data_IF_782214111418
#
_entry.id   IF_782214111418
#
_cell.length_a   1.000
_cell.length_b   1.000
_cell.length_c   1.000
_cell.angle_alpha   90.00
_cell.angle_beta   90.00
_cell.angle_gamma   90.00
#
_symmetry.space_group_name_H-M   'P 1'
#
loop_
_entity.id
_entity.type
_entity.pdbx_description
1 polymer ?
#
# COMPACT_ATOMS: atom_id res chain seq x y z
N UNK A 1 -16.82 -15.09 28.74
CA UNK A 1 -17.77 -15.72 27.90
C UNK A 1 -18.91 -14.31 27.37
N UNK A 2 -19.58 -13.90 28.54
CA UNK A 2 -20.65 -12.62 28.50
C UNK A 2 -19.84 -11.42 27.99
N UNK A 3 -18.90 -11.28 28.35
CA UNK A 3 -18.35 -9.84 28.14
C UNK A 3 -17.81 -9.66 26.93
N UNK A 4 -17.03 -10.89 26.35
CA UNK A 4 -16.92 -11.17 24.84
C UNK A 4 -18.10 -10.70 23.73
N UNK A 5 -19.24 -11.87 24.56
CA UNK A 5 -20.21 -11.63 23.49
C UNK A 5 -20.95 -9.93 23.66
N UNK A 6 -20.71 -9.25 24.73
CA UNK A 6 -21.33 -7.88 24.67
C UNK A 6 -20.56 -7.01 24.02
N UNK A 7 -18.95 -7.19 23.83
CA UNK A 7 -18.04 -6.48 22.87
C UNK A 7 -18.62 -6.53 21.34
N UNK A 8 -18.34 -7.91 21.46
CA UNK A 8 -18.91 -8.19 19.75
C UNK A 8 -20.14 -7.92 19.25
N UNK A 9 -21.52 -7.72 19.95
CA UNK A 9 -22.37 -6.85 19.91
C UNK A 9 -21.93 -5.51 19.23
N UNK A 10 -21.62 -4.80 20.37
CA UNK A 10 -21.25 -3.02 20.31
C UNK A 10 -20.59 -2.89 19.05
N UNK A 11 -19.22 -3.99 18.77
CA UNK A 11 -18.37 -3.94 17.19
C UNK A 11 -19.45 -4.33 16.65
N UNK A 12 -19.99 -5.32 16.30
CA UNK A 12 -20.79 -5.54 15.03
C UNK A 12 -22.11 -4.51 14.59
N UNK A 13 -22.78 -3.88 15.62
CA UNK A 13 -23.48 -2.91 15.82
C UNK A 13 -22.94 -1.54 15.29
N UNK A 14 -21.37 -1.21 15.89
CA UNK A 14 -20.66 -0.13 14.94
C UNK A 14 -20.11 -0.34 13.53
N UNK A 15 -19.99 -1.19 13.33
CA UNK A 15 -19.68 -1.94 11.83
C UNK A 15 -20.68 -1.75 10.86
N UNK A 16 -21.89 -2.40 11.39
CA UNK A 16 -23.39 -2.32 10.15
C UNK A 16 -23.42 -0.75 10.33
N UNK A 17 -23.48 0.08 11.42
CA UNK A 17 -23.82 1.47 10.99
C UNK A 17 -22.60 2.37 10.07
N UNK A 18 -21.52 1.96 10.43
CA UNK A 18 -20.46 2.28 9.36
C UNK A 18 -20.49 1.99 8.14
N UNK A 19 -20.73 1.13 7.54
CA UNK A 19 -20.77 0.26 6.61
C UNK A 19 -21.99 0.90 5.25
N UNK A 20 -23.08 2.00 5.72
CA UNK A 20 -23.64 2.33 4.80
C UNK A 20 -23.09 4.34 4.80
N UNK A 21 -22.34 4.18 5.46
CA UNK A 21 -21.77 5.76 5.57
C UNK A 21 -20.41 5.90 5.10
N UNK A 22 -19.84 4.80 4.42
CA UNK A 22 -18.36 4.27 3.92
C UNK A 22 -18.58 4.84 2.29
N UNK A 23 -17.72 5.96 2.34
CA UNK A 23 -17.36 5.85 0.25
C UNK A 23 -16.88 4.49 -0.13
N UNK A 24 -17.46 3.55 -0.52
CA UNK A 24 -16.92 2.18 -0.90
C UNK A 24 -15.40 2.62 -1.92
N UNK A 25 -15.99 3.81 -2.75
CA UNK A 25 -14.46 4.28 -3.82
C UNK A 25 -13.07 4.57 -2.83
N UNK A 26 -13.72 5.58 -1.62
CA UNK A 26 -12.19 5.52 -0.80
C UNK A 26 -12.00 4.81 0.09
N UNK A 27 -12.52 3.59 0.53
CA UNK A 27 -12.46 2.60 0.94
C UNK A 27 -10.84 1.66 0.41
N UNK A 28 -11.76 0.93 -1.01
CA UNK A 28 -10.90 0.54 -1.89
C UNK A 28 -9.40 1.17 -2.90
N UNK A 29 -9.69 2.50 -2.83
CA UNK A 29 -8.54 3.13 -3.21
C UNK A 29 -7.30 3.27 -1.93
N UNK A 30 -8.04 3.19 -0.40
CA UNK A 30 -7.17 3.06 0.27
C UNK A 30 -6.53 1.93 0.43
N UNK A 31 -7.55 0.79 0.92
CA UNK A 31 -6.95 -0.76 0.67
C UNK A 31 -5.87 -1.17 -0.32
N UNK A 32 -5.99 -0.79 -1.88
CA UNK A 32 -5.52 -1.47 -2.61
C UNK A 32 -4.48 -0.62 -2.68
N UNK A 33 -3.79 0.55 -2.29
CA UNK A 33 -2.83 1.77 -2.08
C UNK A 33 -1.73 0.90 -0.63
N UNK A 34 -2.74 0.38 0.56
CA UNK A 34 -1.91 -0.64 1.18
C UNK A 34 -1.46 -2.01 0.52
N UNK A 35 -2.03 -2.46 0.29
CA UNK A 35 -1.85 -3.66 -0.82
C UNK A 35 -0.50 -3.80 -1.70
N UNK A 36 -0.30 -2.49 -2.51
CA UNK A 36 0.73 -2.44 -3.41
C UNK A 36 1.61 -2.16 -2.66
N UNK A 37 1.69 -1.13 -1.41
CA UNK A 37 2.95 -0.67 -0.51
C UNK A 37 3.42 -2.34 0.23
N UNK A 38 2.21 -2.89 0.52
CA UNK A 38 2.27 -4.53 1.05
C UNK A 38 3.64 -5.59 -0.46
N UNK A 39 2.69 -5.47 -1.43
CA UNK A 39 3.64 -6.56 -2.41
C UNK A 39 5.09 -5.50 -2.41
N UNK A 40 5.48 -4.37 -2.72
CA UNK A 40 6.56 -3.53 -2.81
C UNK A 40 7.77 -3.83 -1.53
N UNK A 41 6.77 -4.12 -0.61
CA UNK A 41 7.78 -4.49 0.63
C UNK A 41 8.11 -6.19 1.02
N UNK A 42 7.11 -6.69 0.16
CA UNK A 42 7.86 -8.40 -0.21
C UNK A 42 8.87 -8.65 -1.32
N UNK A 43 8.38 -7.99 -2.34
CA UNK A 43 9.26 -7.76 -3.45
C UNK A 43 11.07 -7.30 -3.17
N UNK A 44 11.02 -6.14 -2.30
CA UNK A 44 12.28 -6.11 -1.85
C UNK A 44 12.84 -7.02 -0.68
N UNK A 45 11.97 -7.69 0.01
CA UNK A 45 12.76 -8.88 0.82
C UNK A 45 13.04 -10.05 -0.05
N UNK A 46 12.55 -10.53 -1.17
CA UNK A 46 12.49 -11.45 -1.99
C UNK A 46 13.81 -11.43 -2.77
N UNK A 47 13.90 -10.48 -3.31
CA UNK A 47 15.40 -10.02 -3.92
C UNK A 47 16.30 -9.70 -3.12
N UNK A 48 16.31 -9.67 -1.83
CA UNK A 48 17.48 -9.84 -1.21
C UNK A 48 17.20 -11.39 -0.62
N UNK A 49 16.34 -12.59 -0.04
CA UNK A 49 16.52 -13.50 -0.05
C UNK A 49 17.40 -14.62 -1.33
N UNK A 50 17.01 -14.06 -2.62
CA UNK A 50 17.48 -14.81 -3.94
C UNK A 50 18.64 -14.22 -3.98
N UNK A 51 19.15 -12.89 -3.75
CA UNK A 51 20.73 -12.52 -3.77
C UNK A 51 21.79 -13.43 -3.10
N UNK A 52 21.52 -13.35 -1.67
CA UNK A 52 21.58 -14.24 -0.73
C UNK A 52 21.90 -15.81 -0.74
N UNK A 53 21.03 -16.45 -1.28
CA UNK A 53 20.51 -17.38 -2.41
C UNK A 53 21.60 -17.92 -3.30
N UNK A 54 22.43 -17.05 -4.46
CA UNK A 54 23.07 -16.97 -5.09
C UNK A 54 24.47 -16.49 -4.63
N UNK A 55 24.87 -16.07 -3.73
CA UNK A 55 26.20 -15.90 -3.19
C UNK A 55 26.11 -14.34 -3.44
N UNK A 56 25.61 -13.52 -4.40
CA UNK A 56 26.17 -12.61 -5.01
C UNK A 56 26.26 -11.68 -3.38
N UNK A 57 27.96 -11.35 -2.92
CA UNK A 57 28.09 -10.43 -2.13
C UNK A 57 28.69 -9.17 -2.65
N UNK A 58 29.12 -8.92 -3.62
CA UNK A 58 29.87 -7.89 -4.02
C UNK A 58 29.34 -6.64 -4.52
N UNK A 59 29.70 -5.57 -4.64
CA UNK A 59 29.29 -4.70 -5.69
C UNK A 59 28.47 -3.16 -4.60
N UNK A 60 28.37 -2.22 -5.37
CA UNK A 60 27.27 -0.93 -4.72
C UNK A 60 25.75 -1.67 -4.68
N UNK A 61 25.41 -2.22 -5.30
CA UNK A 61 23.97 -3.03 -5.23
C UNK A 61 23.60 -3.50 -3.99
N UNK A 62 24.73 -4.22 -3.45
CA UNK A 62 24.84 -4.84 -2.06
C UNK A 62 25.02 -4.08 -0.81
N UNK A 63 25.41 -2.98 -1.20
CA UNK A 63 26.00 -1.74 0.02
C UNK A 63 24.52 -1.00 0.51
N UNK A 64 24.41 -1.08 1.89
CA UNK A 64 23.50 -0.51 2.16
C UNK A 64 23.65 0.56 1.88
N UNK A 65 21.47 1.48 1.74
CA UNK A 65 21.64 2.76 1.56
C UNK A 65 21.92 3.98 2.27
N UNK A 66 21.49 3.13 3.65
CA UNK A 66 21.25 4.18 4.62
C UNK A 66 21.90 3.22 5.99
N UNK A 67 21.69 3.62 6.66
CA UNK A 67 21.69 2.95 8.15
C UNK A 67 21.76 3.82 9.39
N UNK A 68 20.12 3.04 10.24
CA UNK A 68 19.59 4.39 11.29
C UNK A 68 20.24 2.65 12.64
N UNK A 69 20.71 3.70 13.49
CA UNK A 69 20.90 2.86 14.61
C UNK A 69 20.17 2.83 15.99
N UNK A 70 19.43 4.11 15.91
CA UNK A 70 18.78 4.62 17.33
C UNK A 70 17.18 4.76 16.78
N UNK A 71 16.25 4.65 17.83
CA UNK A 71 14.91 5.00 18.31
C UNK A 71 14.19 3.83 17.34
N UNK A 72 12.40 4.44 17.58
CA UNK A 72 11.62 3.39 16.86
C UNK A 72 11.66 2.95 15.32
N UNK A 73 12.60 3.69 14.60
CA UNK A 73 12.92 3.17 12.91
C UNK A 73 13.69 1.68 13.28
N UNK A 74 14.69 1.99 14.02
CA UNK A 74 15.54 0.43 14.34
C UNK A 74 14.96 -0.25 15.46
N UNK A 75 14.40 -0.56 16.42
CA UNK A 75 14.06 -1.10 17.38
C UNK A 75 12.88 -0.91 17.57
N UNK A 76 12.31 -2.17 18.57
CA UNK A 76 10.65 -2.01 18.79
C UNK A 76 10.01 -2.58 18.51
N UNK A 77 8.59 -2.09 19.13
CA UNK A 77 7.07 -2.84 18.53
C UNK A 77 7.15 -2.20 17.21
N UNK A 78 7.02 -0.65 17.07
CA UNK A 78 6.88 -0.12 15.87
C UNK A 78 7.72 -0.57 14.50
N UNK A 79 8.82 -0.48 15.33
CA UNK A 79 9.70 -1.47 14.18
C UNK A 79 9.54 -2.47 13.35
N UNK A 80 9.48 -3.57 14.18
CA UNK A 80 8.77 -4.96 13.69
C UNK A 80 7.34 -4.67 12.79
N UNK A 81 6.45 -4.09 13.55
CA UNK A 81 5.33 -3.50 12.49
C UNK A 81 5.78 -3.33 10.94
N UNK A 82 6.44 -2.47 11.23
CA UNK A 82 6.87 -1.85 9.95
C UNK A 82 7.83 -2.62 8.83
N UNK A 83 8.74 -2.97 9.87
CA UNK A 83 9.56 -4.11 9.06
C UNK A 83 8.54 -5.66 8.53
N UNK A 84 7.40 -5.95 9.15
CA UNK A 84 6.70 -7.09 8.91
C UNK A 84 5.86 -6.56 8.02
N UNK A 85 5.26 -4.94 7.32
CA UNK A 85 3.82 -4.90 6.73
C UNK A 85 5.05 -4.11 5.60
N UNK A 86 5.56 -3.44 5.44
CA UNK A 86 6.41 -2.47 4.76
C UNK A 86 7.23 -2.66 4.17
N UNK A 87 8.17 -3.68 4.99
CA UNK A 87 9.62 -4.60 4.44
C UNK A 87 10.22 -3.43 4.57
N UNK A 88 10.08 -2.77 5.92
CA UNK A 88 11.52 -1.79 6.28
C UNK A 88 12.39 -2.34 7.16
N UNK A 89 13.96 -1.68 6.74
CA UNK A 89 14.37 -1.94 6.93
C UNK A 89 15.52 -0.59 7.42
N UNK A 90 16.58 -1.24 8.70
CA UNK A 90 16.93 0.04 9.49
C UNK A 90 18.67 0.01 8.69
N UNK A 91 18.80 -1.09 7.73
CA UNK A 91 20.05 -0.65 6.88
C UNK A 91 19.64 -1.74 5.82
N UNK A 92 18.90 -1.11 4.64
CA UNK A 92 18.49 -2.06 3.41
C UNK A 92 19.69 -1.87 2.29
N UNK A 93 20.06 -2.64 1.82
CA UNK A 93 20.92 -2.79 0.57
C UNK A 93 20.26 -1.77 -0.72
N UNK A 94 21.07 -1.08 -1.55
CA UNK A 94 20.10 -0.48 -2.37
C UNK A 94 19.36 -1.41 -3.85
N UNK A 95 19.87 -2.31 -4.21
CA UNK A 95 19.17 -3.21 -4.39
C UNK A 95 18.01 -3.77 -4.03
N UNK A 96 17.58 -3.63 -2.80
CA UNK A 96 16.23 -3.84 -2.29
C UNK A 96 15.28 -2.42 -2.23
N UNK A 97 15.97 -1.51 -2.20
CA UNK A 97 15.39 -0.50 -2.52
C UNK A 97 14.76 -0.12 -3.92
N UNK A 98 15.89 0.04 -4.54
CA UNK A 98 15.35 -0.19 -6.18
C UNK A 98 14.36 -1.05 -6.46
N UNK A 99 14.68 -2.16 -6.34
CA UNK A 99 13.44 -3.08 -6.45
C UNK A 99 11.84 -2.65 -5.66
N UNK A 100 12.18 -1.71 -4.73
CA UNK A 100 11.09 -1.40 -3.68
C UNK A 100 10.13 -0.59 -5.18
N UNK A 101 10.94 0.74 -4.99
CA UNK A 101 10.51 1.84 -5.79
C UNK A 101 10.46 1.44 -7.21
N UNK A 102 10.86 0.39 -7.78
CA UNK A 102 11.03 0.31 -8.95
C UNK A 102 9.66 -0.37 -9.51
N UNK A 103 8.88 -1.19 -8.18
CA UNK A 103 7.81 -1.89 -8.79
C UNK A 103 6.98 -0.73 -7.90
N UNK A 104 6.42 0.08 -7.10
CA UNK A 104 5.83 0.37 -6.23
C UNK A 104 5.21 1.95 -6.99
N UNK A 105 6.79 2.63 -8.07
CA UNK A 105 6.16 3.85 -8.32
C UNK A 105 5.24 3.69 -9.83
N UNK A 106 5.67 3.07 -10.43
CA UNK A 106 5.28 2.61 -11.94
C UNK A 106 3.14 1.98 -11.49
N UNK A 107 3.46 1.15 -10.64
CA UNK A 107 2.23 0.66 -10.68
C UNK A 107 1.66 1.39 -9.64
N UNK A 108 1.63 2.20 -8.53
CA UNK A 108 0.93 3.01 -7.76
C UNK A 108 0.50 3.97 -9.02
N UNK A 109 1.15 4.95 -9.87
CA UNK A 109 1.21 5.51 -11.15
C UNK A 109 -0.17 4.82 -11.94
N UNK A 110 -0.28 4.14 -12.91
CA UNK A 110 -1.28 3.09 -13.32
C UNK A 110 -2.22 2.83 -12.52
N UNK A 111 -2.31 2.67 -11.38
CA UNK A 111 -3.39 2.45 -10.70
C UNK A 111 -4.12 3.64 -10.34
N UNK A 112 -3.64 4.60 -10.13
CA UNK A 112 -4.01 5.94 -9.46
C UNK A 112 -4.23 6.49 -11.01
N UNK A 113 -3.66 6.60 -12.06
CA UNK A 113 -4.22 6.89 -14.03
C UNK A 113 -5.81 6.67 -13.93
N UNK A 114 -6.16 5.19 -13.81
CA UNK A 114 -6.94 4.49 -14.24
C UNK A 114 -8.32 4.48 -13.30
N UNK A 115 -8.12 4.93 -11.82
CA UNK A 115 -8.94 5.43 -10.69
C UNK A 115 -9.74 6.47 -11.13
N UNK A 116 -8.98 7.49 -11.74
CA UNK A 116 -10.01 8.80 -12.74
C UNK A 116 -11.03 8.91 -13.17
N UNK A 117 -12.49 9.08 -13.06
CA UNK A 117 -13.79 9.00 -14.03
C UNK A 117 -13.44 9.26 -14.95
N UNK A 118 -13.02 8.47 -16.09
CA UNK A 118 -13.21 9.04 -17.62
C UNK A 118 -14.40 10.14 -17.53
N UNK A 119 -14.23 11.29 -17.62
CA UNK A 119 -15.56 11.98 -17.72
C UNK A 119 -17.05 11.95 -17.97
N UNK A 120 -18.01 11.92 -17.49
CA UNK A 120 -19.11 12.21 -18.17
C UNK A 120 -19.30 12.92 -19.38
N UNK A 121 -18.69 12.81 -20.59
CA UNK A 121 -18.99 13.48 -21.40
C UNK A 121 -20.39 13.56 -21.52
N UNK A 122 -20.79 15.16 -21.30
CA UNK A 122 -22.12 15.58 -21.40
C UNK A 122 -22.36 15.21 -22.79
N UNK A 123 -23.11 14.71 -23.75
CA UNK A 123 -23.54 15.07 -24.47
C UNK A 123 -25.32 15.40 -24.56
N UNK A 124 -24.72 16.45 -24.03
CA UNK A 124 -26.07 17.91 -24.17
C UNK A 124 -26.55 17.37 -25.21
N UNK A 125 -27.57 16.48 -25.67
CA UNK A 125 -28.16 16.42 -27.02
C UNK A 125 -29.02 18.00 -27.12
N UNK A 126 -28.42 19.02 -27.68
CA UNK A 126 -29.15 20.12 -28.26
C UNK A 126 -30.23 19.73 -29.08
N UNK A 127 -31.23 19.30 -28.28
CA UNK A 127 -32.61 19.37 -29.23
C UNK A 127 -32.76 20.62 -29.51
N UNK A 128 -32.20 21.20 -31.14
CA UNK A 128 -33.29 22.37 -31.44
C UNK A 128 -34.99 22.88 -31.07
N UNK A 129 -35.04 23.37 -30.01
CA UNK A 129 -36.42 23.55 -30.00
C UNK A 129 -37.09 23.58 -31.56
N UNK A 130 -38.67 23.14 -31.33
CA UNK A 130 -39.41 22.70 -32.87
C UNK A 130 -39.71 24.21 -32.41
N UNK A 131 -39.53 24.83 -34.42
CA UNK A 131 -39.83 26.13 -34.78
C UNK A 131 -41.00 25.79 -35.48
N UNK A 132 -42.14 26.91 -34.82
CA UNK A 132 -43.48 26.36 -34.93
C UNK A 132 -43.79 26.96 -36.43
#
# INVERSE_FOLDING_TARGET
GLIGLALSIVIGFAVYRSGNRLNLRMFFNVTAVLLLLFAAGLAGKTVHELRELIGWENGWLVSPMWSIESGMWASGTFYDFMRGLFGWHKSPENLRVITYFGYLIPVLYLYLRDSLPRGAATKTTKEPAQVA
#
